data_IF_524055642725
#
_entry.id   IF_524055642725
#
_cell.length_a   1.000
_cell.length_b   1.000
_cell.length_c   1.000
_cell.angle_alpha   90.00
_cell.angle_beta   90.00
_cell.angle_gamma   90.00
#
_symmetry.space_group_name_H-M   'P 1'
#
loop_
_entity.id
_entity.type
_entity.pdbx_description
1 polymer ?
#
# COMPACT_ATOMS: atom_id res chain seq x y z
N UNK A 1 -0.03 -19.41 -2.72
CA UNK A 1 0.64 -18.87 -1.80
C UNK A 1 -0.64 -17.88 -1.69
N UNK A 2 -0.49 -16.79 -0.82
CA UNK A 2 -1.43 -16.18 -0.59
C UNK A 2 -0.57 -14.09 -0.01
N UNK A 3 -1.33 -13.77 -0.42
CA UNK A 3 -0.67 -12.17 -0.09
C UNK A 3 -1.88 -11.21 0.96
N UNK A 4 -1.23 -10.65 1.90
CA UNK A 4 -2.16 -9.49 2.31
C UNK A 4 -1.33 -8.59 1.50
N UNK A 5 -2.29 -7.80 0.99
CA UNK A 5 -2.34 -6.35 0.06
C UNK A 5 -2.96 -5.58 0.94
N UNK A 6 -2.34 -3.77 0.99
CA UNK A 6 -3.19 -3.15 1.99
C UNK A 6 -3.16 -1.97 0.64
N UNK A 7 -4.66 -1.55 0.68
CA UNK A 7 -4.86 -0.41 0.16
C UNK A 7 -5.71 1.08 0.83
N UNK A 8 -4.74 2.06 0.22
CA UNK A 8 -4.70 3.36 0.92
C UNK A 8 -6.08 4.32 0.61
N UNK A 9 -6.79 4.43 1.70
CA UNK A 9 -8.23 5.36 1.16
C UNK A 9 -8.64 6.11 1.93
N UNK A 10 -9.18 7.56 1.70
CA UNK A 10 -10.09 8.32 2.73
C UNK A 10 -10.92 8.48 2.65
N UNK A 11 -11.63 7.39 1.59
CA UNK A 11 -13.21 7.87 1.86
C UNK A 11 -13.85 6.42 1.54
N UNK A 12 -13.14 5.35 1.76
CA UNK A 12 -13.55 3.93 1.83
C UNK A 12 -13.92 3.31 -0.05
N UNK A 13 -13.93 4.07 -0.75
CA UNK A 13 -14.32 3.77 -2.39
C UNK A 13 -13.24 4.03 -3.61
N UNK A 14 -12.57 4.68 -2.80
CA UNK A 14 -11.62 5.46 -3.74
C UNK A 14 -9.89 4.94 -3.11
N UNK A 15 -8.73 5.30 -4.32
CA UNK A 15 -7.28 5.22 -3.60
C UNK A 15 -7.23 7.00 -3.18
N UNK A 16 -6.50 6.65 -1.85
CA UNK A 16 -5.48 7.70 -1.99
C UNK A 16 -5.38 9.19 -2.95
N UNK A 17 -5.60 9.92 -3.58
CA UNK A 17 -5.07 10.63 -4.24
C UNK A 17 -3.77 11.38 -4.16
N UNK A 18 -3.47 11.81 -3.15
CA UNK A 18 -2.14 12.30 -2.60
C UNK A 18 -1.06 11.45 -2.54
N UNK A 19 -0.13 10.69 -1.32
CA UNK A 19 1.02 9.96 -1.32
C UNK A 19 -0.04 8.34 -0.44
N UNK A 20 -0.17 7.72 -0.82
CA UNK A 20 -0.36 6.43 -0.23
C UNK A 20 -0.14 6.33 1.20
N UNK A 21 0.86 6.51 1.92
CA UNK A 21 1.52 6.51 3.15
C UNK A 21 0.48 7.64 3.89
N UNK A 22 -0.27 8.83 3.25
CA UNK A 22 -0.87 9.48 3.71
C UNK A 22 -2.44 9.05 4.17
N UNK A 23 -2.65 8.49 3.85
CA UNK A 23 -4.17 7.83 3.90
C UNK A 23 -4.51 7.62 5.16
N UNK A 24 -6.25 7.88 5.30
CA UNK A 24 -6.94 7.41 6.54
C UNK A 24 -6.97 6.59 7.25
N UNK A 25 -7.00 5.34 5.94
CA UNK A 25 -7.31 4.16 6.32
C UNK A 25 -6.87 3.67 5.34
N UNK A 26 -6.08 2.20 5.82
CA UNK A 26 -5.83 0.89 4.69
C UNK A 26 -6.74 -0.24 4.98
N UNK A 27 -7.32 -0.47 3.79
CA UNK A 27 -8.59 -1.53 3.58
C UNK A 27 -7.31 -2.99 3.42
N UNK A 28 -7.47 -3.82 4.19
CA UNK A 28 -6.55 -5.25 3.77
C UNK A 28 -7.26 -5.86 3.16
N UNK A 29 -6.96 -6.83 2.25
CA UNK A 29 -7.42 -7.61 1.88
C UNK A 29 -6.33 -8.98 1.35
N UNK A 30 -7.14 -10.13 1.88
CA UNK A 30 -6.38 -11.26 1.29
C UNK A 30 -6.02 -12.37 0.03
N UNK A 31 -5.05 -11.86 -1.02
CA UNK A 31 -5.39 -12.54 -2.29
C UNK A 31 -5.24 -13.87 -2.14
N UNK A 32 -5.48 -14.56 -2.80
CA UNK A 32 -5.22 -15.79 -3.45
C UNK A 32 -5.17 -16.09 -5.02
N UNK A 33 -4.76 -17.14 -5.39
CA UNK A 33 -5.03 -17.40 -7.05
C UNK A 33 -6.26 -16.77 -7.47
N UNK A 34 -7.43 -17.27 -6.90
CA UNK A 34 -8.85 -17.78 -7.61
C UNK A 34 -9.67 -16.58 -6.78
N UNK A 35 -9.48 -15.87 -5.92
CA UNK A 35 -10.15 -14.81 -4.99
C UNK A 35 -9.30 -13.69 -4.23
N UNK A 36 -10.01 -12.52 -3.94
CA UNK A 36 -9.42 -11.62 -2.59
C UNK A 36 -10.65 -11.69 -1.84
N UNK A 37 -10.19 -11.79 -0.48
CA UNK A 37 -10.78 -11.46 1.03
C UNK A 37 -10.61 -10.73 1.56
N UNK A 38 -11.78 -9.26 1.78
CA UNK A 38 -11.72 -8.38 3.04
C UNK A 38 -11.13 -8.81 4.04
N UNK A 39 -10.15 -8.44 4.63
CA UNK A 39 -9.99 -8.75 5.97
C UNK A 39 -10.41 -7.99 6.86
N UNK A 40 -9.33 -6.55 7.09
CA UNK A 40 -9.89 -5.68 8.36
C UNK A 40 -9.30 -4.32 7.74
N UNK A 41 -9.88 -3.26 8.21
CA UNK A 41 -9.24 -2.05 8.02
C UNK A 41 -8.58 -1.87 8.80
N UNK A 42 -7.19 -1.06 8.89
CA UNK A 42 -6.42 -0.90 9.92
C UNK A 42 -6.72 1.40 9.56
N UNK A 43 -6.82 1.68 10.88
CA UNK A 43 -6.51 3.49 10.57
C UNK A 43 -5.20 3.44 10.56
N UNK A 44 -4.70 4.60 10.11
CA UNK A 44 -3.53 4.94 9.81
C UNK A 44 -3.30 5.85 11.30
N UNK A 45 -2.55 5.86 12.18
CA UNK A 45 -2.03 6.67 13.09
C UNK A 45 -1.92 7.81 12.42
N UNK A 46 -2.85 8.54 12.42
CA UNK A 46 -2.05 10.23 11.80
C UNK A 46 -1.72 10.68 13.58
N UNK A 47 -0.33 11.18 13.38
CA UNK A 47 0.42 11.88 14.12
C UNK A 47 -0.24 12.95 14.10
N UNK A 48 -1.13 13.81 14.15
CA UNK A 48 -1.76 15.02 14.31
C UNK A 48 -0.61 15.79 13.95
N UNK A 49 -0.96 16.57 12.82
CA UNK A 49 -0.63 17.69 11.82
C UNK A 49 0.33 18.45 13.14
N UNK A 50 0.91 18.45 13.36
CA UNK A 50 1.81 19.63 14.16
C UNK A 50 2.33 19.87 12.63
N UNK A 51 1.90 21.20 12.49
CA UNK A 51 2.35 21.72 11.04
C UNK A 51 3.92 22.03 10.92
N UNK A 52 4.24 21.95 12.16
CA UNK A 52 6.39 21.97 12.50
C UNK A 52 6.86 21.01 11.91
N UNK A 53 6.41 20.08 11.88
CA UNK A 53 6.75 18.70 11.62
C UNK A 53 7.14 18.59 9.95
N UNK A 54 8.46 19.01 9.65
CA UNK A 54 8.90 19.01 7.93
C UNK A 54 9.07 17.52 7.37
N UNK A 55 8.58 18.03 6.16
CA UNK A 55 8.20 16.74 5.21
C UNK A 55 9.87 15.84 5.16
N UNK A 56 8.97 14.52 5.14
CA UNK A 56 10.06 13.43 4.76
C UNK A 56 10.34 12.99 6.60
N UNK A 57 9.79 13.11 7.52
CA UNK A 57 10.36 12.68 8.83
C UNK A 57 10.17 11.43 9.31
N UNK A 58 11.09 11.18 9.25
CA UNK A 58 11.42 9.39 10.27
C UNK A 58 10.24 9.02 10.46
N UNK A 59 9.72 9.71 12.05
CA UNK A 59 8.62 9.33 12.53
C UNK A 59 7.25 8.87 12.21
N UNK A 60 7.09 9.82 11.14
CA UNK A 60 5.86 9.12 10.33
C UNK A 60 5.84 7.91 9.56
N UNK A 61 7.22 8.04 8.99
CA UNK A 61 7.63 6.41 8.46
C UNK A 61 7.44 5.25 9.34
N UNK A 62 8.22 5.76 10.52
CA UNK A 62 7.56 4.66 12.01
C UNK A 62 6.23 4.06 12.14
N UNK A 63 5.40 5.24 12.66
CA UNK A 63 3.99 5.11 12.52
C UNK A 63 3.48 4.57 11.51
N UNK A 64 3.32 4.84 10.24
CA UNK A 64 2.74 4.14 9.04
C UNK A 64 3.45 2.96 9.12
N UNK A 65 4.33 2.64 8.87
CA UNK A 65 5.10 0.79 9.12
C UNK A 65 4.22 0.06 9.76
N UNK A 66 4.13 0.47 11.38
CA UNK A 66 3.21 -0.47 12.37
C UNK A 66 2.34 -0.70 11.55
N UNK A 67 1.37 0.02 11.40
CA UNK A 67 0.04 -0.14 10.95
C UNK A 67 0.32 -1.08 9.25
N UNK A 68 1.05 -1.15 8.97
CA UNK A 68 1.56 -1.84 7.61
C UNK A 68 1.84 -3.20 8.29
N UNK A 69 2.68 -3.16 9.39
CA UNK A 69 2.95 -4.43 9.55
C UNK A 69 2.52 -6.39 9.16
N UNK A 70 3.01 -7.11 8.89
CA UNK A 70 2.62 -7.92 7.99
C UNK A 70 1.91 -8.29 6.84
N UNK A 71 2.13 -6.90 6.37
CA UNK A 71 1.74 -6.52 4.63
C UNK A 71 2.48 -6.61 4.02
N UNK A 72 2.35 -7.82 3.16
CA UNK A 72 2.96 -7.95 1.26
C UNK A 72 3.33 -6.99 0.83
N UNK A 73 2.37 -6.64 0.13
CA UNK A 73 2.06 -5.01 -0.84
C UNK A 73 1.60 -3.64 -0.03
N UNK A 74 1.54 -2.92 -0.92
CA UNK A 74 0.90 -1.38 -0.47
C UNK A 74 0.70 -1.00 -2.17
N UNK A 75 -0.56 -0.65 -1.94
CA UNK A 75 -1.38 -0.56 -3.53
C UNK A 75 -1.72 1.25 -3.53
N UNK A 76 -1.41 2.03 -4.06
CA UNK A 76 -1.86 3.35 -3.82
C UNK A 76 -1.46 4.45 -5.46
N UNK A 77 -2.08 5.49 -5.37
CA UNK A 77 -1.79 5.87 -7.09
C UNK A 77 -0.76 6.78 -7.18
N UNK A 78 0.02 7.33 -5.62
CA UNK A 78 1.40 7.67 -5.70
C UNK A 78 1.95 7.43 -4.18
N UNK A 79 3.15 7.28 -4.48
CA UNK A 79 4.15 7.32 -3.14
C UNK A 79 4.81 8.84 -3.09
N UNK A 80 5.19 8.76 -1.72
CA UNK A 80 5.89 9.85 -1.03
C UNK A 80 7.85 9.52 -0.91
N UNK A 81 8.18 10.71 -0.44
CA UNK A 81 9.50 10.43 -1.02
C UNK A 81 10.30 9.50 0.26
N UNK A 82 9.49 8.64 0.81
CA UNK A 82 9.45 7.54 1.43
C UNK A 82 9.49 6.36 1.30
N UNK A 83 9.20 6.65 0.29
CA UNK A 83 8.95 5.01 -1.01
C UNK A 83 10.57 3.54 -0.99
N UNK A 84 11.71 4.68 -1.29
CA UNK A 84 12.52 3.51 -0.61
C UNK A 84 13.27 2.80 0.75
N UNK A 85 12.55 3.69 1.49
CA UNK A 85 12.36 3.11 3.04
C UNK A 85 11.61 2.12 2.70
N UNK A 86 9.93 2.07 2.40
CA UNK A 86 8.88 1.48 2.43
C UNK A 86 9.06 -0.01 1.49
N UNK A 87 9.89 0.27 0.11
CA UNK A 87 10.02 -1.31 -0.71
C UNK A 87 10.99 -1.60 -0.07
N UNK A 88 12.21 -1.38 1.15
CA UNK A 88 12.79 -2.74 1.90
C UNK A 88 12.07 -3.75 3.13
N UNK A 89 11.05 -3.41 2.60
CA UNK A 89 9.42 -4.01 4.34
C UNK A 89 8.65 -4.79 2.95
N UNK A 90 8.31 -3.77 1.85
CA UNK A 90 6.45 -4.90 1.38
C UNK A 90 6.67 -3.91 -0.11
N UNK A 91 6.20 -5.20 -1.16
CA UNK A 91 6.05 -4.55 -2.63
C UNK A 91 5.16 -3.13 -2.86
N UNK A 92 5.46 -2.08 -2.84
CA UNK A 92 4.90 -1.10 -3.24
C UNK A 92 4.63 -1.05 -4.77
N UNK A 93 3.36 -1.13 -5.05
CA UNK A 93 2.23 -1.15 -6.11
C UNK A 93 2.18 -0.02 -6.32
N UNK A 94 1.57 0.73 -7.45
CA UNK A 94 1.45 1.79 -8.46
C UNK A 94 0.25 1.69 -9.26
N UNK A 95 -1.09 2.09 -9.24
CA UNK A 95 -1.90 1.60 -10.51
C UNK A 95 -2.57 3.29 -10.72
N UNK A 96 -2.64 3.07 -11.54
CA UNK A 96 -3.34 4.40 -12.38
C UNK A 96 -5.21 4.25 -12.36
N UNK A 97 -5.55 4.10 -10.84
CA UNK A 97 -6.95 3.84 -11.10
C UNK A 97 -7.78 4.89 -10.05
N UNK A 98 -9.01 5.19 -10.05
CA UNK A 98 -9.70 6.17 -9.07
C UNK A 98 -9.87 5.18 -8.01
N UNK A 99 -10.01 4.05 -8.21
CA UNK A 99 -11.38 2.96 -7.21
C UNK A 99 -11.02 1.87 -6.66
N UNK A 100 -11.00 1.79 -5.60
CA UNK A 100 -10.19 0.31 -4.41
C UNK A 100 -10.80 -0.44 -5.33
N UNK A 101 -11.87 -0.97 -5.88
CA UNK A 101 -12.62 -1.94 -6.75
C UNK A 101 -11.62 -2.54 -7.55
N UNK A 102 -11.43 -1.52 -8.57
CA UNK A 102 -10.25 -1.40 -9.98
C UNK A 102 -9.03 -2.01 -9.63
N UNK A 103 -8.61 -1.10 -8.21
CA UNK A 103 -7.33 -1.28 -7.91
C UNK A 103 -7.57 -3.06 -7.66
N UNK A 104 -8.18 -3.54 -6.86
CA UNK A 104 -8.45 -4.77 -6.37
C UNK A 104 -8.27 -5.64 -8.06
N UNK A 105 -8.61 -5.77 -8.97
CA UNK A 105 -8.80 -6.25 -10.20
C UNK A 105 -7.68 -6.11 -10.93
N UNK A 106 -7.21 -4.94 -11.01
CA UNK A 106 -5.60 -5.13 -11.40
C UNK A 106 -4.75 -5.81 -10.84
N UNK A 107 -4.53 -5.63 -9.19
CA UNK A 107 -3.92 -6.69 -8.32
C UNK A 107 -3.50 -7.82 -8.65
N UNK A 108 -5.39 -8.36 -8.79
CA UNK A 108 -5.26 -9.42 -8.73
C UNK A 108 -4.55 -10.14 -10.65
N UNK A 109 -5.14 -9.50 -11.35
CA UNK A 109 -4.53 -9.69 -12.96
C UNK A 109 -2.91 -9.81 -13.14
N UNK A 110 -2.42 -8.95 -12.04
CA UNK A 110 -1.13 -9.30 -12.15
C UNK A 110 -0.16 -9.70 -10.91
N UNK A 111 -1.25 -10.71 -10.03
CA UNK A 111 -0.34 -11.20 -9.28
C UNK A 111 0.67 -12.03 -8.84
N UNK A 112 0.77 -12.85 -10.09
CA UNK A 112 2.14 -13.36 -10.39
C UNK A 112 3.33 -12.35 -10.42
N UNK A 113 3.24 -11.38 -10.54
CA UNK A 113 4.34 -10.32 -10.84
C UNK A 113 4.58 -9.46 -9.16
N UNK A 114 3.64 -9.12 -8.30
CA UNK A 114 3.36 -9.02 -7.18
C UNK A 114 4.41 -9.92 -5.75
N UNK A 115 4.30 -11.43 -6.61
CA UNK A 115 4.52 -12.44 -6.08
C UNK A 115 6.06 -12.41 -6.56
N UNK A 116 6.48 -12.07 -7.76
CA UNK A 116 7.59 -12.21 -7.72
C UNK A 116 8.49 -11.43 -7.40
N UNK A 117 8.28 -10.18 -7.38
CA UNK A 117 8.56 -8.61 -6.87
C UNK A 117 9.38 -8.78 -5.04
N UNK A 118 7.80 -9.55 -4.30
CA UNK A 118 8.42 -10.18 -3.42
C UNK A 118 9.14 -10.98 -3.19
N UNK A 119 9.69 -11.95 -3.77
CA UNK A 119 10.46 -12.54 -3.64
C UNK A 119 11.84 -12.31 -3.99
N UNK A 120 11.70 -10.74 -4.13
CA UNK A 120 13.78 -10.40 -4.32
C UNK A 120 14.02 -9.88 -2.80
N UNK A 121 12.75 -9.82 -1.94
CA UNK A 121 13.68 -9.43 -0.70
C UNK A 121 13.67 -8.12 -0.49
N UNK A 122 15.31 -8.25 0.07
CA UNK A 122 15.66 -6.50 0.05
C UNK A 122 16.20 -5.85 -1.77
N UNK A 123 15.86 -6.44 -2.56
CA UNK A 123 16.73 -6.19 -3.62
C UNK A 123 15.31 -5.80 -4.73
N UNK A 124 13.85 -5.68 -3.71
CA UNK A 124 12.59 -5.18 -4.58
C UNK A 124 12.52 -3.91 -4.64
N UNK A 125 11.93 -3.50 -6.20
CA UNK A 125 11.52 -2.18 -6.46
C UNK A 125 10.38 -1.75 -6.40
N UNK A 126 9.87 -1.00 -6.62
CA UNK A 126 8.12 -0.29 -6.77
C UNK A 126 7.73 -0.79 -8.32
N UNK A 127 6.82 -1.32 -8.41
CA UNK A 127 6.08 -2.15 -9.55
C UNK A 127 4.98 -0.98 -10.10
N UNK A 128 4.65 -0.73 -11.06
CA UNK A 128 3.49 0.11 -11.50
C UNK A 128 3.01 -1.16 -12.74
N UNK A 129 1.44 -0.82 -12.28
CA UNK A 129 0.30 -2.05 -12.71
C UNK A 129 -0.72 -0.83 -13.56
N UNK A 130 -0.94 -1.19 -14.57
CA UNK A 130 -2.05 -0.39 -15.54
C UNK A 130 -3.30 -1.39 -15.44
N UNK A 131 -4.27 -0.53 -16.07
CA UNK A 131 -5.31 -1.31 -15.41
C UNK A 131 -6.06 -1.40 -17.23
#
# INVERSE_FOLDING_TARGET
MELLIAFGTDDEKNLNKDHVGMAKYYYIYKFSKDKEEFVERRENVKFKEDKSLKHGDPEKAKATSSVLENIDALVGRRFGPNLPRLSKKLVCVMIRTDTISNAIEVAHNNIDRIIEEKNKGKDRKHIILEA
#
